data_IF_352119415585
#
_entry.id   IF_352119415585
#
_cell.length_a   1.000
_cell.length_b   1.000
_cell.length_c   1.000
_cell.angle_alpha   90.00
_cell.angle_beta   90.00
_cell.angle_gamma   90.00
#
_symmetry.space_group_name_H-M   'P 1'
#
loop_
_entity.id
_entity.type
_entity.pdbx_description
1 polymer ?
#
# COMPACT_ATOMS: atom_id res chain seq x y z
N UNK A 1 -34.13 4.62 5.00
CA UNK A 1 -32.64 4.87 4.26
C UNK A 1 -32.20 3.80 3.67
N UNK A 2 -31.72 4.54 2.42
CA UNK A 2 -30.95 3.33 1.56
C UNK A 2 -29.73 3.17 2.43
N UNK A 3 -29.44 1.78 2.28
CA UNK A 3 -27.73 1.32 2.67
C UNK A 3 -26.82 1.92 1.86
N UNK A 4 -25.44 2.86 2.38
CA UNK A 4 -24.46 3.25 1.44
C UNK A 4 -24.27 1.69 0.48
N UNK A 5 -23.59 3.07 -0.44
CA UNK A 5 -23.30 1.84 -1.70
C UNK A 5 -21.80 0.63 -1.08
N UNK A 6 -21.37 -0.19 -1.70
CA UNK A 6 -20.57 -0.95 -1.62
C UNK A 6 -19.27 -0.12 -1.86
N UNK A 7 -18.15 -0.41 -0.68
CA UNK A 7 -17.00 0.23 -1.13
C UNK A 7 -16.35 -0.41 -2.64
N UNK A 8 -15.45 0.26 -3.95
CA UNK A 8 -15.54 -0.65 -4.84
C UNK A 8 -14.42 -0.97 -5.26
N UNK A 9 -13.75 -1.99 -5.00
CA UNK A 9 -12.40 -2.59 -5.47
C UNK A 9 -11.77 -3.11 -6.36
N UNK A 10 -10.64 -3.00 -6.96
CA UNK A 10 -10.40 -4.12 -8.02
C UNK A 10 -8.72 -4.22 -7.54
N UNK A 11 -8.80 -5.54 -8.01
CA UNK A 11 -7.60 -6.52 -7.61
C UNK A 11 -6.99 -6.90 -8.57
N UNK A 12 -5.56 -7.00 -8.13
CA UNK A 12 -4.41 -6.97 -9.34
C UNK A 12 -3.56 -8.25 -8.34
N UNK A 13 -3.52 -9.38 -9.15
CA UNK A 13 -2.68 -10.40 -8.32
C UNK A 13 -2.69 -11.57 -9.62
N UNK A 14 -1.07 -11.89 -9.64
CA UNK A 14 -0.60 -12.71 -10.97
C UNK A 14 -1.81 -14.23 -10.15
N UNK A 15 -1.63 -14.57 -8.95
CA UNK A 15 -2.03 -15.82 -9.11
C UNK A 15 -3.44 -15.94 -8.86
N UNK A 16 -4.31 -16.22 -9.64
CA UNK A 16 -6.01 -15.96 -10.36
C UNK A 16 -6.84 -16.64 -8.86
N UNK A 17 -6.17 -17.84 -8.22
CA UNK A 17 -6.74 -18.28 -7.45
C UNK A 17 -6.74 -18.04 -5.95
N UNK A 18 -5.66 -16.40 -5.55
CA UNK A 18 -5.40 -15.73 -4.64
C UNK A 18 -6.83 -14.73 -4.86
N UNK A 19 -6.22 -14.17 -6.21
CA UNK A 19 -7.50 -13.08 -6.51
C UNK A 19 -9.34 -13.55 -6.13
N UNK A 20 -9.18 -14.73 -6.76
CA UNK A 20 -10.68 -15.33 -6.43
C UNK A 20 -10.69 -15.61 -5.17
N UNK A 21 -10.01 -16.01 -4.29
CA UNK A 21 -9.93 -16.09 -2.84
C UNK A 21 -10.08 -14.66 -2.13
N UNK A 22 -9.47 -13.47 -2.43
CA UNK A 22 -10.46 -12.03 -1.72
C UNK A 22 -10.92 -11.96 -1.94
N UNK A 23 -11.32 -11.51 -3.27
CA UNK A 23 -13.01 -11.43 -3.15
C UNK A 23 -13.95 -11.94 -3.06
N UNK A 24 -14.09 -13.12 -2.42
CA UNK A 24 -14.95 -14.01 -1.67
C UNK A 24 -14.99 -13.58 -0.25
N UNK A 25 -13.58 -13.27 0.01
CA UNK A 25 -13.77 -12.78 1.79
C UNK A 25 -13.98 -11.25 1.14
N UNK A 26 -13.57 -10.50 0.76
CA UNK A 26 -14.16 -8.69 0.90
C UNK A 26 -15.71 -9.25 0.64
N UNK A 27 -15.90 -9.73 -0.30
CA UNK A 27 -17.61 -9.44 -0.49
C UNK A 27 -18.48 -10.64 -0.10
N UNK A 28 -18.14 -10.74 1.47
CA UNK A 28 -18.90 -11.95 2.22
C UNK A 28 -19.84 -10.94 2.86
N UNK A 29 -19.54 -10.13 3.23
CA UNK A 29 -20.51 -9.31 4.49
C UNK A 29 -21.54 -7.81 3.33
N UNK A 30 -21.29 -7.91 1.94
CA UNK A 30 -21.91 -7.09 1.13
C UNK A 30 -21.44 -5.41 1.35
N UNK A 31 -20.18 -5.13 2.08
CA UNK A 31 -19.87 -3.78 1.97
C UNK A 31 -18.80 -3.55 1.21
N UNK A 32 -18.25 -4.57 0.64
CA UNK A 32 -17.22 -4.30 -0.68
C UNK A 32 -17.92 -5.08 -1.72
N UNK A 33 -17.89 -4.70 -2.83
CA UNK A 33 -17.65 -5.12 -4.24
C UNK A 33 -16.59 -5.25 -5.25
N UNK A 34 -16.47 -5.91 -5.40
CA UNK A 34 -14.74 -6.22 -6.48
C UNK A 34 -15.52 -5.73 -7.82
N UNK A 35 -15.22 -4.75 -7.99
CA UNK A 35 -15.48 -4.50 -9.82
C UNK A 35 -14.73 -5.04 -11.07
N UNK A 36 -13.37 -5.65 -10.30
CA UNK A 36 -12.56 -6.32 -11.51
C UNK A 36 -11.46 -7.18 -10.76
N UNK A 37 -10.99 -7.67 -11.61
CA UNK A 37 -9.92 -8.68 -11.06
C UNK A 37 -8.87 -8.03 -12.68
N UNK A 38 -7.01 -8.14 -12.04
CA UNK A 38 -6.57 -8.67 -12.87
C UNK A 38 -5.46 -9.45 -12.54
N UNK A 39 -4.91 -10.44 -13.56
CA UNK A 39 -3.65 -11.05 -13.37
C UNK A 39 -2.05 -10.82 -13.95
N UNK A 40 -2.12 -9.50 -14.13
CA UNK A 40 -0.65 -8.90 -14.70
C UNK A 40 -0.95 -7.36 -14.46
N UNK A 41 0.33 -7.35 -13.59
CA UNK A 41 1.09 -5.63 -13.63
C UNK A 41 0.25 -4.62 -14.20
N UNK A 42 0.66 -4.66 -15.75
CA UNK A 42 0.52 -3.82 -17.11
C UNK A 42 -1.25 -3.93 -16.84
N UNK A 43 -2.32 -4.55 -16.52
CA UNK A 43 -3.44 -4.52 -16.58
C UNK A 43 -3.82 -3.04 -15.44
N UNK A 44 -3.13 -2.81 -14.58
CA UNK A 44 -3.67 -2.40 -13.40
C UNK A 44 -4.40 -0.76 -13.73
N UNK A 45 -3.23 -0.24 -14.48
CA UNK A 45 -3.92 1.54 -15.13
C UNK A 45 -5.43 0.90 -15.73
N UNK A 46 -5.22 0.35 -16.73
CA UNK A 46 -6.53 0.07 -17.64
C UNK A 46 -7.61 -0.43 -16.45
N UNK A 47 -7.50 -1.16 -15.89
CA UNK A 47 -8.74 -1.76 -14.59
C UNK A 47 -9.14 -0.13 -13.77
N UNK A 48 -8.17 0.43 -13.18
CA UNK A 48 -8.87 1.73 -12.91
C UNK A 48 -9.50 2.74 -13.32
N UNK A 49 -8.44 2.70 -14.37
CA UNK A 49 -9.78 3.57 -15.62
C UNK A 49 -10.86 3.50 -16.03
N UNK A 50 -10.98 2.03 -16.34
CA UNK A 50 -12.34 1.11 -16.66
C UNK A 50 -13.13 1.32 -15.36
N UNK A 51 -12.67 1.26 -14.15
CA UNK A 51 -13.91 1.24 -13.32
C UNK A 51 -13.64 2.56 -12.09
N UNK A 52 -12.71 2.99 -11.92
CA UNK A 52 -12.42 3.78 -11.02
C UNK A 52 -12.96 3.43 -9.45
N UNK A 53 -11.94 2.58 -9.23
CA UNK A 53 -12.63 1.96 -7.89
C UNK A 53 -11.89 2.91 -7.14
N UNK A 54 -12.88 2.57 -5.82
CA UNK A 54 -12.06 3.33 -4.85
C UNK A 54 -10.67 3.28 -3.97
N UNK A 55 -10.29 1.86 -4.32
CA UNK A 55 -9.51 1.15 -3.76
C UNK A 55 -8.90 0.24 -4.35
N UNK A 56 -8.01 0.42 -5.16
CA UNK A 56 -6.73 -0.63 -5.87
C UNK A 56 -6.06 -1.54 -4.98
N UNK A 57 -6.21 -2.77 -5.20
CA UNK A 57 -5.42 -3.72 -4.44
C UNK A 57 -4.59 -4.60 -5.28
N UNK A 58 -3.18 -4.09 -4.66
CA UNK A 58 -1.89 -4.33 -5.53
C UNK A 58 -0.98 -5.81 -5.29
N UNK A 59 -0.91 -6.59 -5.97
CA UNK A 59 0.00 -7.46 -5.51
C UNK A 59 1.36 -6.80 -5.77
N UNK A 60 2.57 -7.03 -5.38
CA UNK A 60 3.80 -6.60 -5.22
C UNK A 60 4.90 -7.22 -6.53
N UNK A 61 4.81 -8.45 -6.42
CA UNK A 61 5.95 -9.09 -7.31
C UNK A 61 5.09 -10.06 -8.24
N UNK A 62 5.10 -9.14 -9.67
CA UNK A 62 4.04 -9.94 -10.83
C UNK A 62 5.30 -9.95 -12.27
N UNK A 63 5.36 -11.29 -12.82
CA UNK A 63 6.59 -11.13 -13.64
C UNK A 63 6.46 -10.68 -14.92
N UNK A 64 5.38 -10.14 -14.74
CA UNK A 64 4.93 -8.94 -16.05
C UNK A 64 5.60 -7.11 -15.82
N UNK A 65 5.25 -6.52 -15.09
CA UNK A 65 4.98 -5.41 -14.11
C UNK A 65 5.15 -5.60 -12.91
N UNK A 66 5.91 -4.75 -11.83
CA UNK A 66 6.02 -5.53 -9.91
C UNK A 66 4.66 -4.08 -9.59
N UNK A 67 4.30 -4.99 -8.83
CA UNK A 67 2.74 -4.21 -8.45
C UNK A 67 3.47 -2.29 -7.68
N UNK A 68 4.52 -2.19 -7.83
CA UNK A 68 5.05 -0.72 -7.06
C UNK A 68 4.73 0.09 -8.08
N UNK A 69 5.45 -0.33 -9.31
CA UNK A 69 5.34 0.09 -10.33
C UNK A 69 4.32 0.64 -11.01
N UNK A 70 3.61 -0.22 -11.18
CA UNK A 70 2.26 -0.06 -11.66
C UNK A 70 0.97 0.93 -10.65
N UNK A 71 1.54 0.86 -9.45
CA UNK A 71 1.26 1.75 -8.49
C UNK A 71 1.24 3.14 -8.45
N UNK A 72 2.63 3.52 -8.80
CA UNK A 72 3.25 4.35 -9.09
C UNK A 72 2.65 5.21 -10.24
N UNK A 73 2.44 4.62 -11.76
CA UNK A 73 1.81 4.88 -12.45
C UNK A 73 0.96 5.43 -12.18
N UNK A 74 0.10 4.68 -11.63
CA UNK A 74 -1.69 5.08 -11.35
C UNK A 74 -1.22 6.48 -10.54
N UNK A 75 -1.16 6.42 -9.56
CA UNK A 75 -0.92 7.58 -8.57
C UNK A 75 -0.16 8.61 -9.38
N UNK A 76 0.93 8.72 -10.22
CA UNK A 76 1.48 9.98 -11.27
C UNK A 76 0.23 10.25 -11.83
N UNK A 77 -0.76 9.51 -12.10
CA UNK A 77 -2.05 9.99 -13.62
C UNK A 77 -3.32 10.23 -12.61
N UNK A 78 -3.36 9.68 -10.93
CA UNK A 78 -4.30 9.79 -10.46
C UNK A 78 -3.73 10.27 -9.15
N UNK A 79 -3.51 11.58 -8.99
CA UNK A 79 -3.17 11.53 -7.14
C UNK A 79 -3.58 11.02 -6.24
N UNK A 80 -5.12 11.27 -6.30
CA UNK A 80 -6.04 10.83 -5.19
C UNK A 80 -6.58 9.68 -5.15
N UNK A 81 -5.82 8.45 -6.05
CA UNK A 81 -6.16 7.04 -5.73
C UNK A 81 -5.97 6.61 -5.05
N UNK A 82 -6.48 5.43 -4.21
CA UNK A 82 -5.90 4.83 -2.83
C UNK A 82 -5.62 3.56 -3.42
N UNK A 83 -4.12 3.47 -2.73
CA UNK A 83 -3.54 2.25 -3.42
C UNK A 83 -2.87 1.50 -2.30
N UNK A 84 -3.51 0.03 -1.73
CA UNK A 84 -2.89 -0.86 -0.71
C UNK A 84 -2.34 -2.35 -1.62
N UNK A 85 -1.29 -2.35 -1.06
CA UNK A 85 -0.19 -3.50 -1.78
C UNK A 85 -0.89 -4.83 -0.34
N UNK A 86 -0.64 -5.68 -1.40
CA UNK A 86 -0.86 -6.94 -1.01
C UNK A 86 -0.14 -7.78 -1.03
N UNK A 87 0.96 -8.37 -0.29
CA UNK A 87 2.06 -8.89 -0.86
C UNK A 87 2.12 -10.72 0.16
N UNK A 88 3.08 -12.08 -0.66
CA UNK A 88 3.18 -12.50 0.62
C UNK A 88 4.24 -12.45 1.65
N UNK A 89 5.43 -11.40 1.57
CA UNK A 89 6.51 -11.06 2.45
C UNK A 89 6.47 -9.21 2.74
N UNK A 90 6.96 -9.33 3.79
CA UNK A 90 7.53 -8.11 4.49
C UNK A 90 8.54 -7.53 3.60
N UNK A 91 9.16 -6.80 2.58
CA UNK A 91 10.36 -6.38 2.55
C UNK A 91 10.38 -5.22 2.33
N UNK A 92 11.76 -4.49 3.24
CA UNK A 92 12.12 -3.35 3.56
C UNK A 92 11.97 -2.67 2.56
N UNK A 93 12.55 -3.00 1.44
CA UNK A 93 12.81 -1.63 0.21
C UNK A 93 11.44 -1.52 -0.34
N UNK A 94 10.32 -2.36 -0.75
CA UNK A 94 9.08 -2.67 -0.90
C UNK A 94 8.34 -1.83 0.34
N UNK A 95 8.92 -1.67 1.52
CA UNK A 95 7.85 -1.22 2.19
C UNK A 95 8.16 0.66 2.36
N UNK A 96 9.67 0.92 2.27
CA UNK A 96 9.68 2.43 1.98
C UNK A 96 9.49 2.95 0.75
N UNK A 97 9.16 1.90 -0.37
CA UNK A 97 9.47 2.62 -1.65
C UNK A 97 7.60 2.74 -1.62
N UNK A 98 6.81 1.51 -1.24
CA UNK A 98 5.12 2.24 -1.03
C UNK A 98 5.00 2.92 -0.40
N UNK A 99 5.46 3.62 0.77
CA UNK A 99 4.85 4.55 1.52
C UNK A 99 5.38 5.89 0.54
N UNK A 100 6.99 5.97 0.02
CA UNK A 100 6.97 6.95 -0.72
C UNK A 100 6.61 7.28 -1.35
N UNK A 101 5.55 6.29 -2.32
CA UNK A 101 4.78 6.97 -3.51
C UNK A 101 3.14 7.20 -2.97
N UNK A 102 3.20 7.20 -1.87
CA UNK A 102 1.64 7.56 -0.87
C UNK A 102 0.93 6.67 -1.38
N UNK A 103 1.24 5.16 -1.21
CA UNK A 103 0.56 3.77 -0.72
C UNK A 103 -0.36 4.62 0.60
N UNK A 104 -1.44 3.65 0.36
CA UNK A 104 -2.53 3.68 1.85
C UNK A 104 -2.65 2.71 2.84
N UNK A 105 -1.61 1.62 2.52
CA UNK A 105 -1.62 0.15 2.54
C UNK A 105 -0.68 -0.45 2.44
N UNK A 106 -0.25 -1.01 2.99
CA UNK A 106 0.80 -2.54 2.47
C UNK A 106 0.82 -3.50 4.13
N UNK A 107 0.10 -4.56 3.14
CA UNK A 107 -0.70 -5.98 4.31
C UNK A 107 0.59 -6.59 3.81
N UNK A 108 0.57 -7.95 4.43
CA UNK A 108 0.52 -8.96 4.26
C UNK A 108 -0.71 -10.05 3.61
N UNK A 109 -0.18 -11.29 3.05
CA UNK A 109 -1.63 -11.64 2.34
C UNK A 109 -2.27 -12.87 3.67
N UNK A 110 -1.37 -13.32 4.29
CA UNK A 110 -1.60 -14.03 5.47
C UNK A 110 -2.86 -13.17 6.30
N UNK A 111 -2.51 -11.82 6.63
CA UNK A 111 -3.31 -11.55 7.41
C UNK A 111 -4.41 -10.18 6.82
N UNK A 112 -5.13 -11.96 5.57
CA UNK A 112 -6.13 -10.75 4.90
C UNK A 112 -7.64 -10.65 5.65
N UNK A 113 -7.29 -11.74 7.10
CA UNK A 113 -8.57 -11.59 7.85
C UNK A 113 -9.35 -10.27 8.28
N UNK A 114 -10.29 -10.15 8.07
CA UNK A 114 -10.87 -8.32 8.69
C UNK A 114 -10.16 -7.41 7.33
N UNK A 115 -10.11 -7.59 5.90
CA UNK A 115 -9.64 -7.02 5.31
C UNK A 115 -10.96 -5.98 4.59
N UNK A 116 -12.09 -6.40 4.92
CA UNK A 116 -12.85 -4.91 4.69
C UNK A 116 -12.77 -4.27 5.77
N UNK A 117 -12.73 -4.64 7.11
CA UNK A 117 -12.66 -3.38 7.57
C UNK A 117 -11.97 -2.36 7.52
N UNK A 118 -10.13 -2.90 7.12
CA UNK A 118 -9.11 -2.37 7.00
C UNK A 118 -9.29 -1.53 5.62
N UNK A 119 -10.24 -1.96 4.81
CA UNK A 119 -10.23 -0.91 3.24
C UNK A 119 -11.04 -0.17 3.76
N UNK A 120 -12.27 -0.16 4.80
CA UNK A 120 -13.07 0.85 4.88
C UNK A 120 -12.47 2.03 5.93
N UNK A 121 -11.23 1.73 6.59
CA UNK A 121 -10.04 2.79 7.20
C UNK A 121 -9.49 3.78 6.27
N UNK A 122 -8.99 2.49 5.20
CA UNK A 122 -8.16 3.54 3.94
C UNK A 122 -9.13 4.93 3.47
N UNK A 123 -10.70 4.11 3.79
CA UNK A 123 -11.79 5.27 2.95
C UNK A 123 -11.81 6.48 4.05
N UNK A 124 -11.25 6.08 5.20
CA UNK A 124 -11.39 7.59 6.58
C UNK A 124 -10.25 8.40 6.17
N UNK A 125 -9.29 7.82 5.57
CA UNK A 125 -8.23 8.38 5.30
C UNK A 125 -7.17 8.15 5.98
N UNK A 126 -6.85 7.42 6.71
CA UNK A 126 -5.82 6.02 7.83
C UNK A 126 -5.06 5.55 6.71
N UNK A 127 -3.60 5.26 6.70
CA UNK A 127 -2.73 4.54 6.50
C UNK A 127 -2.44 3.38 6.78
N UNK A 128 -2.96 2.12 6.72
CA UNK A 128 -3.02 1.00 7.50
C UNK A 128 -1.94 0.31 6.72
N UNK A 129 -1.32 -0.73 7.73
CA UNK A 129 -0.15 -1.03 8.01
C UNK A 129 -0.39 -2.73 8.36
N UNK A 130 0.60 -4.01 7.70
CA UNK A 130 0.29 -5.22 8.78
C UNK A 130 0.96 -5.18 9.63
N UNK A 131 0.62 -6.08 10.63
CA UNK A 131 1.66 -6.52 11.75
C UNK A 131 3.36 -6.39 11.91
N UNK A 132 3.56 -7.14 10.74
CA UNK A 132 4.57 -7.42 10.60
C UNK A 132 5.50 -6.23 9.89
N UNK A 133 4.38 -5.67 9.15
CA UNK A 133 5.15 -4.35 8.23
C UNK A 133 5.17 -3.28 9.58
N UNK A 134 4.44 -3.41 10.35
CA UNK A 134 4.59 -2.48 11.59
C UNK A 134 5.94 -2.67 12.16
N UNK A 135 6.17 -3.70 12.59
CA UNK A 135 7.51 -4.38 13.35
C UNK A 135 8.57 -3.64 12.13
N UNK A 136 8.15 -3.67 10.94
CA UNK A 136 9.75 -3.74 10.61
C UNK A 136 10.14 -2.26 10.42
N UNK A 137 8.93 -1.61 10.12
CA UNK A 137 9.13 0.29 10.19
C UNK A 137 9.87 0.69 11.58
N UNK A 138 9.12 0.14 12.17
CA UNK A 138 9.66 0.09 13.61
C UNK A 138 11.24 -0.08 13.60
N UNK A 139 11.55 -1.16 13.10
CA UNK A 139 12.55 -1.47 13.24
C UNK A 139 13.53 -0.74 12.68
N UNK A 140 12.94 0.04 11.30
CA UNK A 140 14.09 0.93 10.21
C UNK A 140 14.03 2.17 11.11
N UNK A 141 12.69 2.45 11.60
CA UNK A 141 13.13 4.12 12.37
C UNK A 141 13.97 3.82 13.72
N UNK A 142 14.05 2.91 14.42
CA UNK A 142 14.86 2.12 15.48
C UNK A 142 16.48 2.34 14.74
N UNK A 143 16.86 1.98 13.68
CA UNK A 143 17.91 1.91 13.10
C UNK A 143 18.81 3.59 12.97
N UNK A 144 18.22 4.76 12.43
CA UNK A 144 18.51 5.84 12.51
C UNK A 144 19.39 6.01 13.96
N UNK A 145 20.62 6.82 13.77
CA UNK A 145 21.19 7.50 14.51
C UNK A 145 20.29 8.11 15.38
N UNK A 146 20.66 7.85 16.94
CA UNK A 146 20.01 8.24 17.80
C UNK A 146 20.54 9.85 18.02
N UNK A 147 21.25 10.27 17.41
CA UNK A 147 21.23 10.99 17.69
C UNK A 147 20.24 11.65 18.12
N UNK A 148 20.33 11.03 17.85
CA UNK A 148 19.24 11.69 18.53
C UNK A 148 18.62 10.76 18.81
N UNK A 149 18.35 10.10 19.12
CA UNK A 149 17.38 9.14 19.90
C UNK A 149 16.82 9.75 19.95
N UNK A 150 16.31 10.15 20.03
CA UNK A 150 15.56 10.41 19.89
C UNK A 150 14.70 10.79 19.54
N UNK A 151 14.87 11.09 19.57
CA UNK A 151 14.27 11.69 19.42
C UNK A 151 13.74 12.34 18.51
N UNK A 152 13.39 12.37 18.01
CA UNK A 152 13.01 12.52 17.83
C UNK A 152 12.71 13.05 16.27
N UNK A 153 12.45 13.23 16.36
CA UNK A 153 12.45 13.88 15.20
C UNK A 153 12.39 15.08 14.78
N UNK A 154 12.66 15.35 14.91
CA UNK A 154 13.81 16.37 14.33
C UNK A 154 13.70 16.37 14.29
N UNK A 155 14.20 16.88 13.95
CA UNK A 155 14.48 17.82 13.54
C UNK A 155 15.12 17.68 12.33
N UNK A 156 14.75 17.85 12.38
CA UNK A 156 15.75 17.82 12.28
C UNK A 156 16.41 17.97 11.21
N UNK A 157 16.08 18.18 11.11
CA UNK A 157 16.54 18.27 10.14
C UNK A 157 17.48 18.64 10.38
N UNK A 158 17.41 18.97 10.34
CA UNK A 158 18.51 19.26 10.20
C UNK A 158 18.85 19.30 9.65
N UNK A 159 19.30 19.28 9.60
CA UNK A 159 20.10 19.59 9.66
C UNK A 159 20.75 19.35 9.62
N UNK A 160 21.13 19.86 9.60
CA UNK A 160 22.16 19.64 9.12
C UNK A 160 22.47 20.04 9.32
N UNK A 161 22.90 19.46 8.98
CA UNK A 161 23.38 19.48 9.03
C UNK A 161 24.44 18.96 8.19
N UNK A 162 23.88 18.32 8.33
CA UNK A 162 24.82 18.47 8.06
C UNK A 162 24.79 17.80 7.85
N UNK A 163 24.84 18.74 7.56
CA UNK A 163 25.72 18.05 7.01
C UNK A 163 25.51 17.14 7.39
N UNK A 164 25.67 17.22 6.74
CA UNK A 164 25.96 16.73 6.71
C UNK A 164 25.01 15.61 5.83
N UNK A 165 24.78 15.79 5.82
CA UNK A 165 24.58 15.34 5.56
C UNK A 165 24.14 14.70 4.83
N UNK A 166 23.91 14.91 4.90
CA UNK A 166 23.40 14.21 4.45
C UNK A 166 23.24 13.56 3.61
N UNK A 167 23.32 13.67 3.78
CA UNK A 167 23.25 13.29 3.07
C UNK A 167 22.98 13.03 2.77
N UNK A 168 22.24 12.77 2.76
CA UNK A 168 22.10 12.84 2.25
C UNK A 168 21.46 11.89 2.45
N UNK A 169 20.99 12.25 1.64
CA UNK A 169 20.91 12.30 2.11
C UNK A 169 21.08 11.86 1.52
N UNK A 170 20.72 12.37 1.37
CA UNK A 170 21.06 12.21 1.36
C UNK A 170 21.07 12.06 1.45
N UNK A 171 21.16 12.02 1.11
CA UNK A 171 21.41 12.00 1.30
C UNK A 171 21.10 11.97 0.96
N UNK A 172 20.59 11.92 0.68
CA UNK A 172 20.81 11.72 1.25
C UNK A 172 20.71 11.58 0.96
#
# INVERSE_FOLDING_TARGET
>A
MSAPSPLSVVIVDDDEFVAQSLRTILEARGSVRVAGLGTKGAEAAALFNEHHPDIMLLDIRMPDLSGLAAGEAILAAHPKARIVFLTTFADDDYIVRALAIGARGYLIKQEARGLAEVLHSVMEGQIVLGSDVTDRVSALIGQRPANGAGAAFDDSLSHPDNSQAAPAFAEG
#
